data_IF_182118242552
#
_entry.id   IF_182118242552
#
_cell.length_a   1.000
_cell.length_b   1.000
_cell.length_c   1.000
_cell.angle_alpha   90.00
_cell.angle_beta   90.00
_cell.angle_gamma   90.00
#
_symmetry.space_group_name_H-M   'P 1'
#
loop_
_entity.id
_entity.type
_entity.pdbx_description
1 polymer ?
#
# COMPACT_ATOMS: atom_id res chain seq x y z
N UNK A 1 43.49 8.55 20.41
CA UNK A 1 44.07 7.19 19.88
C UNK A 1 44.03 5.96 20.38
N UNK A 2 42.31 6.08 19.85
CA UNK A 2 41.37 4.70 20.64
C UNK A 2 41.61 3.19 19.64
N UNK A 3 42.18 1.97 20.69
CA UNK A 3 42.83 1.14 20.14
C UNK A 3 41.48 -0.17 18.97
N UNK A 4 42.22 -0.64 18.13
CA UNK A 4 40.58 -0.89 17.16
C UNK A 4 40.49 -2.60 17.05
N UNK A 5 41.01 -2.95 18.68
CA UNK A 5 41.33 -4.83 19.21
C UNK A 5 40.16 -5.19 19.63
N UNK A 6 38.92 -4.45 20.01
CA UNK A 6 38.03 -4.32 21.33
C UNK A 6 37.31 -5.46 20.54
N UNK A 7 36.99 -5.62 19.18
CA UNK A 7 35.49 -5.98 18.61
C UNK A 7 36.32 -7.58 17.94
N UNK A 8 37.17 -8.15 18.09
CA UNK A 8 37.55 -9.33 17.75
C UNK A 8 37.56 -10.72 18.95
N UNK A 9 37.58 -10.18 19.71
CA UNK A 9 37.82 -10.59 21.06
C UNK A 9 36.62 -11.03 21.60
N UNK A 10 35.35 -10.39 21.36
CA UNK A 10 34.27 -11.05 21.87
C UNK A 10 33.54 -12.12 21.63
N UNK A 11 33.62 -13.08 20.00
CA UNK A 11 33.71 -13.86 19.32
C UNK A 11 34.37 -15.09 19.54
N UNK A 12 35.31 -14.98 20.09
CA UNK A 12 36.53 -16.28 20.17
C UNK A 12 36.20 -17.02 21.78
N UNK A 13 35.71 -16.46 22.65
CA UNK A 13 35.25 -17.07 24.47
C UNK A 13 33.67 -17.44 24.27
N UNK A 14 33.19 -18.49 23.29
CA UNK A 14 32.27 -19.37 23.57
C UNK A 14 31.94 -20.64 22.49
N UNK A 15 32.94 -21.19 22.82
CA UNK A 15 33.27 -22.64 22.79
C UNK A 15 34.24 -23.56 23.49
N UNK A 16 34.08 -23.79 24.47
CA UNK A 16 33.93 -24.44 25.82
C UNK A 16 33.00 -25.17 27.00
N UNK A 17 32.48 -25.88 26.62
CA UNK A 17 32.45 -26.74 27.70
C UNK A 17 31.33 -28.01 27.37
N UNK A 18 32.11 -29.10 27.72
CA UNK A 18 32.26 -30.00 28.60
C UNK A 18 30.63 -31.20 27.88
N UNK A 19 30.89 -31.99 27.43
CA UNK A 19 30.36 -33.47 27.74
C UNK A 19 30.35 -33.99 29.02
N UNK A 20 29.29 -34.06 29.23
CA UNK A 20 28.62 -34.97 30.72
C UNK A 20 27.82 -36.15 30.45
N UNK A 21 28.32 -37.07 30.61
CA UNK A 21 27.84 -38.62 29.77
C UNK A 21 26.83 -38.86 31.32
N UNK A 22 25.41 -38.60 31.33
CA UNK A 22 24.70 -39.42 32.20
C UNK A 22 23.77 -40.67 30.91
N UNK A 23 24.34 -41.77 31.66
CA UNK A 23 23.54 -43.09 31.80
C UNK A 23 22.43 -42.86 32.55
N UNK A 24 20.81 -42.90 31.54
CA UNK A 24 19.68 -43.54 32.23
C UNK A 24 19.31 -44.09 31.51
N UNK A 25 18.35 -45.02 32.27
CA UNK A 25 17.82 -46.35 32.04
C UNK A 25 16.90 -46.32 30.96
N UNK A 26 17.09 -46.89 29.76
CA UNK A 26 15.61 -46.97 28.70
C UNK A 26 14.01 -48.20 29.26
N UNK A 27 13.62 -46.86 29.42
CA UNK A 27 11.52 -47.07 29.96
C UNK A 27 11.32 -46.97 28.43
N UNK A 28 11.14 -48.39 27.89
CA UNK A 28 10.45 -48.11 26.88
C UNK A 28 8.91 -48.06 26.71
N UNK A 29 8.18 -46.95 26.69
CA UNK A 29 7.12 -46.48 26.44
C UNK A 29 6.60 -46.41 25.12
N UNK A 30 5.82 -47.42 24.38
CA UNK A 30 5.12 -47.45 23.18
C UNK A 30 4.38 -45.91 22.84
N UNK A 31 4.79 -44.82 22.44
CA UNK A 31 4.42 -43.69 22.19
C UNK A 31 3.54 -43.92 20.67
N UNK A 32 2.33 -44.02 20.99
CA UNK A 32 1.39 -43.31 19.59
C UNK A 32 1.62 -42.34 19.21
N UNK A 33 2.58 -41.93 18.25
CA UNK A 33 2.78 -40.91 17.22
C UNK A 33 1.64 -40.53 16.68
N UNK A 34 1.22 -39.85 16.84
CA UNK A 34 0.50 -38.92 16.01
C UNK A 34 0.60 -38.88 14.86
N UNK A 35 0.18 -38.82 13.57
CA UNK A 35 0.43 -38.85 12.25
C UNK A 35 0.56 -37.21 12.02
N UNK A 36 1.86 -36.51 11.72
CA UNK A 36 1.91 -34.95 11.29
C UNK A 36 1.17 -35.14 10.16
N UNK A 37 0.19 -34.53 10.13
CA UNK A 37 -0.66 -34.20 8.68
C UNK A 37 0.13 -32.87 7.90
N UNK A 38 0.60 -33.75 6.98
CA UNK A 38 1.90 -33.13 5.97
C UNK A 38 1.35 -31.47 5.95
N UNK A 39 1.46 -30.46 6.47
CA UNK A 39 1.37 -29.06 6.14
C UNK A 39 2.36 -28.95 4.89
N UNK A 40 1.42 -29.26 3.69
CA UNK A 40 2.01 -28.68 2.16
C UNK A 40 2.55 -27.21 2.55
N UNK A 41 3.91 -27.03 2.93
CA UNK A 41 3.98 -25.57 3.21
C UNK A 41 3.75 -24.71 1.70
N UNK A 42 2.98 -23.82 1.39
CA UNK A 42 2.70 -23.62 -0.02
C UNK A 42 4.21 -23.20 -0.93
N UNK A 43 4.33 -23.80 -1.64
CA UNK A 43 5.42 -23.26 -2.40
C UNK A 43 5.34 -22.09 -3.21
N UNK A 44 5.47 -21.29 -2.42
CA UNK A 44 5.80 -19.49 -3.09
C UNK A 44 6.96 -19.70 -4.77
N UNK A 45 6.02 -20.02 -5.90
CA UNK A 45 7.26 -19.81 -6.76
C UNK A 45 6.92 -18.03 -7.04
N UNK A 46 8.54 -18.21 -7.06
CA UNK A 46 8.97 -16.81 -7.06
C UNK A 46 8.51 -16.23 -8.40
N UNK A 47 8.60 -14.80 -8.28
CA UNK A 47 8.22 -13.83 -9.51
C UNK A 47 9.71 -13.67 -9.98
N UNK A 48 9.37 -13.72 -11.40
CA UNK A 48 9.92 -13.41 -12.74
C UNK A 48 10.06 -12.31 -12.62
N UNK A 49 12.26 -12.35 -12.75
CA UNK A 49 13.20 -10.50 -12.77
C UNK A 49 12.40 -10.27 -14.09
N UNK A 50 12.10 -8.64 -14.09
CA UNK A 50 11.34 -7.89 -14.89
C UNK A 50 11.69 -6.64 -15.14
N UNK A 51 12.03 -6.18 -16.04
CA UNK A 51 12.49 -4.60 -16.26
C UNK A 51 10.99 -3.52 -16.30
N UNK A 52 11.40 -2.77 -15.62
CA UNK A 52 10.33 -1.49 -16.10
C UNK A 52 10.75 -0.57 -16.55
N UNK A 53 10.91 0.04 -18.47
CA UNK A 53 11.84 0.91 -18.82
C UNK A 53 10.83 2.87 -18.23
N UNK A 54 12.05 3.57 -18.32
CA UNK A 54 11.40 5.04 -18.37
C UNK A 54 10.41 4.95 -18.88
N UNK A 55 8.94 5.76 -18.41
CA UNK A 55 7.94 6.12 -18.88
C UNK A 55 8.10 7.85 -19.01
N UNK A 56 7.03 8.22 -20.42
CA UNK A 56 6.80 9.71 -20.38
C UNK A 56 5.97 9.83 -19.39
N UNK A 57 6.58 11.19 -18.90
CA UNK A 57 5.18 11.67 -17.33
C UNK A 57 4.56 12.06 -17.91
N UNK A 58 3.51 11.17 -16.50
CA UNK A 58 2.11 11.29 -16.53
C UNK A 58 1.66 12.60 -16.54
N UNK A 59 0.23 12.60 -17.18
CA UNK A 59 0.25 14.05 -17.65
C UNK A 59 -1.70 13.88 -16.44
N UNK A 60 -1.77 15.11 -16.06
CA UNK A 60 -3.28 15.18 -15.48
C UNK A 60 -4.32 14.79 -16.13
N UNK A 61 -4.97 14.33 -15.66
CA UNK A 61 -6.71 13.80 -16.12
C UNK A 61 -7.68 14.75 -15.84
N UNK A 62 -8.37 14.45 -16.85
CA UNK A 62 -9.50 15.41 -16.62
C UNK A 62 -10.48 15.72 -15.65
N UNK A 63 -10.48 15.10 -14.62
CA UNK A 63 -10.77 15.46 -13.47
C UNK A 63 -9.82 15.75 -12.32
N UNK A 64 -8.78 16.60 -12.83
CA UNK A 64 -7.39 17.54 -12.07
C UNK A 64 -6.31 16.02 -11.46
N UNK A 65 -6.52 14.51 -11.80
CA UNK A 65 -6.14 13.54 -11.45
C UNK A 65 -5.63 12.69 -12.26
N UNK A 66 -4.86 11.63 -12.18
CA UNK A 66 -4.47 10.31 -12.99
C UNK A 66 -3.66 9.66 -12.89
N UNK A 67 -3.75 8.63 -13.03
CA UNK A 67 -3.02 7.25 -12.53
C UNK A 67 -2.72 6.40 -13.88
N UNK A 68 -1.67 5.55 -13.33
CA UNK A 68 -1.03 4.37 -14.14
C UNK A 68 -0.34 2.75 -13.29
N UNK A 69 -0.68 1.92 -13.76
CA UNK A 69 -0.03 1.29 -12.77
C UNK A 69 1.28 0.77 -13.49
N UNK A 70 2.11 0.54 -12.23
CA UNK A 70 3.74 0.43 -12.78
C UNK A 70 4.19 -1.11 -12.85
N UNK A 71 3.13 -1.28 -11.57
CA UNK A 71 3.63 -3.08 -11.11
C UNK A 71 1.87 -3.81 -10.58
N UNK A 72 1.74 -4.88 -11.70
CA UNK A 72 0.40 -5.73 -10.84
C UNK A 72 0.87 -6.69 -10.33
N UNK A 73 -0.18 -6.65 -9.04
CA UNK A 73 0.10 -7.57 -8.11
C UNK A 73 0.39 -8.85 -9.00
N UNK A 74 -0.16 -9.17 -10.34
CA UNK A 74 0.13 -10.17 -10.77
C UNK A 74 1.22 -10.76 -11.23
N UNK A 75 1.84 -9.71 -11.44
CA UNK A 75 3.67 -9.75 -11.15
C UNK A 75 4.84 -10.18 -10.10
N UNK A 76 4.12 -9.67 -9.64
CA UNK A 76 4.64 -10.09 -7.86
C UNK A 76 4.17 -10.91 -6.83
N UNK A 77 3.42 -12.43 -7.44
CA UNK A 77 2.57 -13.26 -7.18
C UNK A 77 1.77 -12.51 -5.71
N UNK A 78 1.06 -11.63 -6.20
CA UNK A 78 0.08 -10.98 -4.97
C UNK A 78 1.36 -10.41 -4.08
N UNK A 79 2.47 -9.69 -3.81
CA UNK A 79 2.72 -9.59 -2.59
C UNK A 79 2.22 -7.99 -2.19
N UNK A 80 2.11 -7.35 -3.67
CA UNK A 80 2.35 -6.01 -3.70
C UNK A 80 1.98 -5.44 -5.46
N UNK A 81 1.09 -4.35 -5.30
CA UNK A 81 1.50 -3.57 -6.73
C UNK A 81 1.61 -2.10 -6.60
N UNK A 82 2.26 -1.85 -7.68
CA UNK A 82 2.85 -0.25 -7.28
C UNK A 82 2.22 0.93 -8.68
N UNK A 83 1.60 2.25 -8.27
CA UNK A 83 0.91 2.99 -9.07
C UNK A 83 2.02 4.04 -9.59
N UNK A 84 1.79 4.98 -10.21
CA UNK A 84 2.06 6.19 -10.35
C UNK A 84 1.03 7.34 -10.39
N UNK A 85 0.65 7.89 -9.63
CA UNK A 85 -0.24 9.08 -9.66
C UNK A 85 -0.08 10.62 -9.88
N UNK A 86 -0.59 11.21 -10.58
CA UNK A 86 -0.48 13.04 -10.35
C UNK A 86 -1.55 13.47 -10.02
N UNK A 87 -1.33 14.72 -9.11
CA UNK A 87 -2.77 15.27 -8.74
C UNK A 87 -2.45 16.95 -8.94
N UNK A 88 -3.27 17.69 -9.83
CA UNK A 88 -3.22 18.77 -9.79
C UNK A 88 -3.17 19.44 -8.87
N UNK A 89 -2.91 20.82 -8.55
CA UNK A 89 -2.69 21.83 -7.02
C UNK A 89 -4.38 21.62 -7.08
N UNK A 90 -4.53 21.96 -5.52
CA UNK A 90 -5.71 21.67 -4.88
C UNK A 90 -6.55 20.76 -4.90
N UNK A 91 -6.10 19.77 -5.91
CA UNK A 91 -6.91 18.62 -5.91
C UNK A 91 -6.82 17.76 -5.03
N UNK A 92 -7.76 16.79 -4.10
CA UNK A 92 -7.83 15.66 -3.45
C UNK A 92 -8.62 14.62 -3.91
N UNK A 93 -7.57 13.21 -3.64
CA UNK A 93 -7.48 11.59 -4.10
C UNK A 93 -8.55 11.60 -4.05
N UNK A 94 -9.86 11.66 -4.07
CA UNK A 94 -10.49 10.84 -3.40
C UNK A 94 -11.70 11.87 -2.38
N UNK A 95 -12.58 10.76 -1.43
CA UNK A 95 -13.09 11.00 -0.07
C UNK A 95 -12.40 10.25 0.76
N UNK A 96 -12.68 10.99 1.93
CA UNK A 96 -12.10 10.21 3.67
C UNK A 96 -12.46 8.68 3.36
N UNK A 97 -11.38 8.20 3.69
CA UNK A 97 -11.89 6.62 3.56
C UNK A 97 -10.76 5.76 4.34
N UNK A 98 -10.98 4.44 4.41
CA UNK A 98 -9.98 3.55 5.20
C UNK A 98 -10.15 1.88 4.17
N UNK A 99 -9.43 1.43 4.51
CA UNK A 99 -9.27 -0.05 3.68
C UNK A 99 -9.27 -1.24 5.14
N UNK A 100 -10.24 -2.09 4.76
CA UNK A 100 -10.28 -3.06 6.02
C UNK A 100 -9.00 -4.37 5.52
N UNK A 101 -8.25 -4.64 4.57
CA UNK A 101 -7.28 -5.54 4.26
C UNK A 101 -5.69 -4.93 3.26
N UNK A 102 -5.88 -3.34 3.06
CA UNK A 102 -4.97 -2.97 2.18
C UNK A 102 -4.14 -2.12 3.43
N UNK A 103 -2.67 -2.12 2.84
CA UNK A 103 -2.01 -1.22 3.79
C UNK A 103 -1.28 -0.23 2.60
N UNK A 104 -0.76 0.63 2.65
CA UNK A 104 -0.46 1.68 1.26
C UNK A 104 0.97 2.33 1.92
N UNK A 105 1.48 2.27 0.78
CA UNK A 105 2.96 2.89 0.89
C UNK A 105 3.67 3.89 0.06
N UNK A 106 3.13 5.33 0.28
CA UNK A 106 3.42 6.50 -0.73
C UNK A 106 4.99 6.87 -0.81
N UNK A 107 5.65 7.38 -1.65
CA UNK A 107 6.70 8.23 -1.75
C UNK A 107 6.39 9.12 -3.11
N UNK A 108 6.60 10.00 -2.89
CA UNK A 108 6.32 11.57 -2.93
C UNK A 108 7.60 11.88 -4.36
N UNK A 109 7.56 12.10 -5.29
CA UNK A 109 8.41 11.82 -5.85
C UNK A 109 8.22 13.93 -6.43
N UNK A 110 7.78 14.61 -6.76
CA UNK A 110 7.81 15.90 -6.82
C UNK A 110 6.56 16.68 -5.98
N UNK A 111 6.94 17.57 -5.82
CA UNK A 111 5.75 18.60 -4.98
C UNK A 111 5.63 17.87 -3.27
N UNK A 112 4.48 18.33 -2.51
CA UNK A 112 4.41 18.12 -1.80
C UNK A 112 2.91 17.87 -1.55
N UNK A 113 2.43 16.58 -1.10
CA UNK A 113 1.37 15.75 -0.16
C UNK A 113 0.55 16.35 0.95
N UNK A 114 -0.39 16.32 1.23
CA UNK A 114 -0.96 16.73 2.69
C UNK A 114 -1.50 15.52 2.81
N UNK A 115 -1.60 14.61 3.80
CA UNK A 115 -2.24 13.79 4.20
C UNK A 115 -2.38 13.59 5.45
N UNK A 116 -4.36 13.29 5.25
CA UNK A 116 -5.53 13.45 6.87
C UNK A 116 -4.67 11.78 7.19
N UNK A 117 -4.22 11.60 8.45
CA UNK A 117 -4.47 10.15 8.84
C UNK A 117 -5.09 10.19 10.68
N UNK A 118 -6.57 9.44 10.62
CA UNK A 118 -7.13 9.85 11.75
C UNK A 118 -8.23 10.91 11.85
N UNK A 119 -7.24 11.90 12.50
CA UNK A 119 -7.77 13.06 13.01
C UNK A 119 -6.43 13.78 12.64
N UNK A 120 -5.05 13.44 12.14
CA UNK A 120 -4.05 14.36 12.43
C UNK A 120 -3.83 14.77 10.42
N UNK A 121 -3.25 15.60 10.37
CA UNK A 121 -2.54 16.10 9.05
C UNK A 121 -1.12 16.29 9.01
N UNK A 122 -0.39 15.55 8.00
CA UNK A 122 0.83 15.29 7.77
C UNK A 122 1.07 16.21 6.63
N UNK A 123 2.48 16.73 6.22
CA UNK A 123 3.12 16.81 4.98
C UNK A 123 4.19 15.80 5.03
N UNK A 124 4.20 15.91 3.59
CA UNK A 124 4.92 14.72 2.88
C UNK A 124 5.65 15.16 1.42
N UNK A 125 6.48 15.70 1.88
CA UNK A 125 7.41 16.48 0.57
C UNK A 125 8.54 15.73 0.08
N UNK A 126 8.38 15.97 -1.76
CA UNK A 126 9.39 15.28 -2.22
C UNK A 126 10.62 14.71 -1.49
N UNK A 127 11.10 13.46 -2.38
CA UNK A 127 11.63 12.62 -1.48
C UNK A 127 11.47 11.86 -0.12
N UNK A 128 10.11 12.14 0.17
CA UNK A 128 10.24 11.83 1.49
C UNK A 128 9.02 10.05 1.41
N UNK A 129 8.62 9.09 2.48
CA UNK A 129 7.92 8.32 2.46
C UNK A 129 6.68 8.26 3.24
N UNK A 130 5.75 7.67 3.21
CA UNK A 130 4.75 7.67 4.48
C UNK A 130 3.53 6.30 4.01
N UNK A 131 3.46 5.65 5.32
CA UNK A 131 2.90 4.66 5.58
C UNK A 131 1.67 4.82 6.30
N UNK A 132 0.54 4.11 4.91
CA UNK A 132 -0.85 4.25 5.36
C UNK A 132 -1.68 3.35 5.77
N UNK A 133 -1.21 2.60 7.44
CA UNK A 133 -1.69 1.40 7.38
C UNK A 133 -3.63 1.25 7.59
N UNK A 134 -4.36 0.21 7.28
CA UNK A 134 -5.52 -0.36 7.09
C UNK A 134 -6.20 -0.23 8.26
N UNK A 135 -7.33 0.10 8.28
CA UNK A 135 -8.39 0.53 9.49
C UNK A 135 -8.17 1.79 9.72
N UNK A 136 -7.38 3.01 9.53
CA UNK A 136 -7.28 4.08 9.97
C UNK A 136 -7.67 4.72 8.78
N UNK A 137 -8.75 5.71 8.93
CA UNK A 137 -9.34 6.73 7.78
C UNK A 137 -8.23 7.67 7.41
N UNK A 138 -8.17 7.79 6.02
CA UNK A 138 -7.09 8.43 5.43
C UNK A 138 -7.93 9.02 4.32
N UNK A 139 -6.64 10.54 3.60
CA UNK A 139 -7.02 10.90 2.48
C UNK A 139 -5.51 11.82 1.62
N UNK A 140 -5.51 11.64 0.79
CA UNK A 140 -4.18 12.30 0.28
C UNK A 140 -4.87 13.82 -0.39
N UNK A 141 -4.12 15.03 -0.50
CA UNK A 141 -4.45 16.08 -1.76
C UNK A 141 -2.84 17.01 -1.78
N UNK A 142 -3.34 17.54 -2.78
CA UNK A 142 -2.05 18.25 -3.27
C UNK A 142 -1.95 19.66 -2.53
N UNK A 143 -1.36 19.95 -1.59
CA UNK A 143 -1.48 21.57 -0.55
C UNK A 143 -0.63 22.25 -1.52
N UNK A 144 0.54 21.84 -2.60
CA UNK A 144 1.26 23.20 -3.07
C UNK A 144 0.45 23.53 -4.06
N UNK A 145 1.28 24.20 -5.28
CA UNK A 145 1.05 25.43 -6.05
C UNK A 145 1.44 24.73 -7.60
N UNK A 146 2.08 23.30 -7.58
CA UNK A 146 2.57 22.73 -9.04
C UNK A 146 2.10 21.20 -8.68
N UNK A 147 2.09 20.59 -9.71
CA UNK A 147 1.47 19.09 -9.88
C UNK A 147 2.18 18.04 -8.41
N UNK A 148 1.35 17.02 -7.85
CA UNK A 148 1.96 16.45 -7.00
C UNK A 148 2.25 14.64 -7.67
N UNK A 149 3.60 14.44 -8.12
CA UNK A 149 3.41 13.21 -8.61
C UNK A 149 4.13 12.38 -7.63
N UNK A 150 3.21 10.89 -7.53
CA UNK A 150 3.41 9.98 -5.86
C UNK A 150 3.72 8.43 -6.63
N UNK A 151 4.43 7.39 -6.07
CA UNK A 151 4.09 6.44 -5.75
C UNK A 151 2.90 5.65 -4.76
N UNK A 152 2.37 5.01 -5.13
CA UNK A 152 1.97 4.34 -3.88
C UNK A 152 1.86 2.69 -4.31
N UNK A 153 2.27 2.14 -3.40
CA UNK A 153 2.87 0.56 -3.19
C UNK A 153 1.44 0.11 -2.55
N UNK A 154 0.47 -0.83 -2.69
CA UNK A 154 -0.56 -1.57 -2.10
C UNK A 154 0.10 -2.60 -1.77
N UNK A 155 -0.22 -3.03 -0.44
CA UNK A 155 0.37 -4.78 0.07
C UNK A 155 -1.00 -5.38 -0.10
N UNK A 156 -1.08 -6.40 0.47
CA UNK A 156 -2.07 -7.64 0.94
C UNK A 156 -3.08 -7.36 -0.58
N UNK A 157 -3.47 -6.43 -1.06
CA UNK A 157 -4.27 -6.65 -1.97
C UNK A 157 -4.35 -5.94 -3.73
N UNK A 158 -4.86 -6.59 -4.43
CA UNK A 158 -5.07 -5.82 -5.99
C UNK A 158 -5.80 -4.53 -6.15
N UNK A 159 -4.93 -3.81 -5.03
CA UNK A 159 -5.75 -2.29 -5.43
C UNK A 159 -5.66 -1.70 -7.04
N UNK A 160 -4.35 -2.04 -7.08
CA UNK A 160 -4.52 -1.34 -8.72
C UNK A 160 -5.95 -1.47 -9.78
N UNK A 161 -6.25 -3.09 -9.38
CA UNK A 161 -7.36 -3.02 -10.27
C UNK A 161 -8.84 -2.21 -10.05
N UNK A 162 -8.68 -1.76 -8.75
CA UNK A 162 -9.68 -0.63 -8.46
C UNK A 162 -9.55 0.72 -9.34
N UNK A 163 -8.69 0.69 -8.51
CA UNK A 163 -8.08 2.21 -9.83
C UNK A 163 -8.02 2.28 -11.32
N UNK A 164 -7.96 1.12 -11.69
CA UNK A 164 -8.22 0.81 -13.55
C UNK A 164 -9.14 1.39 -13.78
N UNK A 165 -10.34 0.32 -13.01
CA UNK A 165 -11.77 0.44 -12.76
C UNK A 165 -12.27 1.34 -12.49
N UNK A 166 -11.91 2.40 -12.22
CA UNK A 166 -12.23 3.74 -11.43
C UNK A 166 -12.00 4.72 -12.55
N UNK A 167 -10.48 5.22 -12.53
CA UNK A 167 -10.19 5.88 -13.84
C UNK A 167 -10.16 6.07 -15.37
N UNK A 168 -10.05 4.12 -15.95
CA UNK A 168 -10.13 4.44 -16.95
C UNK A 168 -11.33 3.49 -17.63
N UNK A 169 -12.41 3.21 -16.68
CA UNK A 169 -13.68 2.88 -17.05
C UNK A 169 -14.63 3.63 -16.53
N UNK A 170 -14.83 3.68 -15.46
CA UNK A 170 -16.26 4.68 -14.81
C UNK A 170 -15.77 6.48 -14.86
N UNK A 171 -15.20 6.97 -14.58
CA UNK A 171 -14.98 8.07 -15.28
C UNK A 171 -15.18 8.28 -16.54
N UNK A 172 -14.11 7.33 -17.54
CA UNK A 172 -14.49 8.03 -19.39
C UNK A 172 -16.20 7.98 -19.02
N UNK A 173 -16.82 6.60 -18.55
CA UNK A 173 -18.04 6.44 -18.72
C UNK A 173 -19.00 7.98 -18.25
N UNK A 174 -18.73 8.68 -17.02
CA UNK A 174 -19.58 9.34 -16.45
C UNK A 174 -19.46 10.36 -17.53
N UNK A 175 -18.14 10.54 -17.74
CA UNK A 175 -17.78 11.99 -18.82
C UNK A 175 -18.61 11.97 -20.17
N UNK A 176 -18.39 10.61 -20.50
CA UNK A 176 -18.95 10.95 -22.13
C UNK A 176 -20.47 10.46 -22.03
N UNK A 177 -20.85 10.08 -20.94
CA UNK A 177 -22.48 10.04 -20.74
C UNK A 177 -23.24 11.44 -20.04
N UNK A 178 -22.66 12.06 -19.44
CA UNK A 178 -22.92 13.26 -18.82
C UNK A 178 -23.11 13.35 -17.87
N UNK A 179 -22.89 11.98 -16.99
CA UNK A 179 -23.42 11.92 -15.51
C UNK A 179 -22.77 11.99 -14.32
N UNK A 180 -23.45 11.76 -13.23
CA UNK A 180 -22.35 12.03 -11.98
C UNK A 180 -22.22 10.42 -11.47
N UNK A 181 -21.42 10.82 -10.81
CA UNK A 181 -21.29 9.46 -9.11
C UNK A 181 -22.45 9.22 -8.66
N UNK A 182 -23.48 10.06 -8.71
CA UNK A 182 -24.77 10.15 -7.86
C UNK A 182 -25.50 9.44 -8.58
N UNK A 183 -25.43 9.06 -10.17
CA UNK A 183 -26.45 8.38 -10.81
C UNK A 183 -26.50 6.95 -10.75
N UNK A 184 -27.97 6.77 -10.59
CA UNK A 184 -28.26 5.31 -9.36
C UNK A 184 -27.33 3.96 -9.80
N UNK A 185 -27.23 3.80 -11.63
CA UNK A 185 -26.06 3.00 -11.76
C UNK A 185 -24.65 2.87 -12.01
N UNK A 186 -24.05 4.57 -12.08
CA UNK A 186 -22.96 4.34 -11.19
C UNK A 186 -22.76 4.39 -9.73
N UNK A 187 -23.77 4.70 -9.14
CA UNK A 187 -23.25 4.47 -7.88
C UNK A 187 -23.83 3.39 -7.42
N UNK A 188 -24.54 2.06 -7.86
CA UNK A 188 -24.77 1.14 -7.43
C UNK A 188 -23.14 0.06 -7.95
N UNK A 189 -22.35 0.68 -9.18
CA UNK A 189 -21.19 -0.18 -9.86
C UNK A 189 -20.12 0.37 -9.00
N UNK A 190 -19.77 1.44 -8.08
CA UNK A 190 -19.28 2.40 -6.85
C UNK A 190 -19.36 1.37 -5.75
N UNK A 191 -20.37 1.34 -5.68
CA UNK A 191 -20.79 0.56 -4.44
C UNK A 191 -20.28 -0.80 -3.81
N UNK A 192 -20.75 -1.61 -5.60
CA UNK A 192 -20.16 -2.70 -5.53
C UNK A 192 -18.63 -3.26 -5.34
N UNK A 193 -18.13 -2.21 -6.03
CA UNK A 193 -16.48 -2.05 -6.40
C UNK A 193 -16.03 -1.68 -4.90
N UNK A 194 -16.18 -0.94 -4.50
CA UNK A 194 -16.02 -0.79 -2.73
C UNK A 194 -16.02 -1.62 -1.88
N UNK A 195 -17.27 -2.64 -2.05
CA UNK A 195 -17.41 -3.72 -0.92
C UNK A 195 -16.64 -4.84 -1.36
N UNK A 196 -16.35 -4.84 -2.72
CA UNK A 196 -15.23 -6.00 -3.07
C UNK A 196 -13.77 -5.62 -2.61
N UNK A 197 -13.28 -4.58 -2.58
CA UNK A 197 -12.40 -3.90 -2.18
C UNK A 197 -12.05 -3.80 -0.65
N UNK A 198 -13.21 -3.40 0.06
CA UNK A 198 -13.44 -3.63 1.08
C UNK A 198 -13.23 -2.05 1.70
N UNK A 199 -13.55 -1.07 1.00
CA UNK A 199 -13.73 0.64 1.38
C UNK A 199 -14.49 0.71 2.64
N UNK A 200 -14.35 1.59 3.13
CA UNK A 200 -15.66 2.73 3.77
C UNK A 200 -15.30 3.93 3.84
N UNK A 201 -16.10 4.33 3.22
CA UNK A 201 -15.72 6.35 3.23
C UNK A 201 -16.34 6.67 4.64
N UNK A 202 -15.73 8.23 4.58
CA UNK A 202 -15.99 9.09 6.06
C UNK A 202 -16.32 10.19 4.79
N UNK A 203 -17.53 10.31 4.59
CA UNK A 203 -18.16 11.78 3.66
C UNK A 203 -18.06 12.75 4.18
N UNK A 204 -18.81 12.98 6.00
CA UNK A 204 -18.56 14.08 6.70
C UNK A 204 -17.42 14.27 7.01
N UNK A 205 -16.17 14.01 6.69
CA UNK A 205 -15.09 14.77 7.14
C UNK A 205 -14.92 15.61 5.56
N UNK A 206 -15.57 15.17 4.99
CA UNK A 206 -14.79 15.73 3.09
C UNK A 206 -15.09 17.77 3.26
N UNK A 207 -15.86 17.85 3.77
CA UNK A 207 -16.17 19.60 3.64
C UNK A 207 -15.68 20.19 4.53
N UNK A 208 -15.26 20.01 5.84
CA UNK A 208 -14.04 20.58 6.73
C UNK A 208 -12.63 20.55 5.93
N UNK A 209 -12.41 19.50 4.93
CA UNK A 209 -10.73 19.55 4.37
C UNK A 209 -10.78 20.38 3.14
N UNK A 210 -12.20 20.61 2.58
CA UNK A 210 -12.39 21.12 1.43
C UNK A 210 -11.82 22.70 1.70
N UNK A 211 -13.31 23.18 2.55
CA UNK A 211 -13.11 24.58 3.32
C UNK A 211 -11.54 24.84 3.96
N UNK A 212 -10.66 24.14 4.60
CA UNK A 212 -9.79 24.26 5.18
C UNK A 212 -8.94 24.65 4.17
N UNK A 213 -8.40 23.56 3.79
CA UNK A 213 -7.27 23.64 2.62
C UNK A 213 -7.48 24.31 1.40
N UNK A 214 -9.01 24.55 1.14
CA UNK A 214 -9.11 25.55 -0.42
C UNK A 214 -9.08 24.45 -1.63
N UNK A 215 -9.31 23.02 -1.24
CA UNK A 215 -9.23 22.32 -2.14
C UNK A 215 -10.90 21.68 -3.01
N UNK A 216 -9.99 21.14 -4.09
CA UNK A 216 -11.60 21.34 -5.04
C UNK A 216 -11.62 19.62 -5.73
#
# INVERSE_FOLDING_TARGET
MENPNSRRDALQKMSILTAGMFLLPLISCKENTPQAKNSETPTFKSPIPFLIPPKEPLQVGIMGSEMRTIIHSSQTNKQFSCVEAILAPKKIAGMPHKHADLDELMYVMEGTASVLMGDEVVEVTAGSWHLRPRNIVHVVWNSGTENLRLIDMYFNQNFEDYLEEVYHQIIPDVMKRNLTFEDPEIAKKVANLDKKFGLTYYPEKLPSLLQKYGLS
#
